data_IF_447006298379
#
_entry.id   IF_447006298379
#
_cell.length_a   1.000
_cell.length_b   1.000
_cell.length_c   1.000
_cell.angle_alpha   90.00
_cell.angle_beta   90.00
_cell.angle_gamma   90.00
#
_symmetry.space_group_name_H-M   'P 1'
#
loop_
_entity.id
_entity.type
_entity.pdbx_description
1 polymer ?
#
# COMPACT_ATOMS: atom_id res chain seq x y z
N UNK A 1 7.36 -9.99 10.69
CA UNK A 1 7.00 -8.81 9.01
C UNK A 1 6.65 -10.32 8.51
N UNK A 2 5.04 -9.93 8.35
CA UNK A 2 4.32 -10.69 6.64
C UNK A 2 4.07 -10.09 5.51
N UNK A 3 3.39 -10.55 4.90
CA UNK A 3 2.39 -10.32 3.84
C UNK A 3 1.45 -10.14 4.35
N UNK A 4 0.68 -8.74 3.62
CA UNK A 4 -0.36 -7.84 4.15
C UNK A 4 -0.24 -7.16 5.44
N UNK A 5 0.95 -6.96 6.06
CA UNK A 5 0.97 -6.49 7.22
C UNK A 5 1.52 -4.91 7.07
N UNK A 6 1.03 -3.88 7.28
CA UNK A 6 1.34 -2.37 7.44
C UNK A 6 2.03 -2.15 7.90
N UNK A 7 3.34 -1.35 7.84
CA UNK A 7 4.29 -0.61 8.49
C UNK A 7 4.57 1.12 7.78
N UNK A 8 5.09 1.64 9.12
CA UNK A 8 5.42 3.08 8.37
C UNK A 8 7.13 3.21 7.75
N UNK A 9 6.70 3.51 6.34
CA UNK A 9 8.04 3.49 5.87
C UNK A 9 8.56 4.44 4.82
N UNK A 10 9.53 5.01 5.10
CA UNK A 10 9.97 6.15 4.22
C UNK A 10 10.19 5.63 2.94
N UNK A 11 9.14 6.38 1.83
CA UNK A 11 8.91 5.91 0.45
C UNK A 11 9.51 6.63 -0.51
N UNK A 12 10.60 6.41 -1.17
CA UNK A 12 11.38 7.67 -1.87
C UNK A 12 9.93 8.26 -3.05
N UNK A 13 10.23 9.31 -3.30
CA UNK A 13 9.58 10.19 -4.77
C UNK A 13 9.97 9.47 -6.49
N UNK A 14 8.74 9.41 -7.12
CA UNK A 14 9.35 8.90 -8.58
C UNK A 14 10.38 10.12 -9.19
N UNK A 15 9.82 11.06 -9.13
CA UNK A 15 10.24 12.09 -9.82
C UNK A 15 11.41 13.04 -9.24
N UNK A 16 11.29 12.86 -8.03
CA UNK A 16 12.70 13.56 -7.57
C UNK A 16 13.69 12.75 -6.22
N UNK A 17 14.27 13.48 -5.64
CA UNK A 17 15.56 12.93 -4.75
C UNK A 17 14.61 13.23 -3.23
N UNK A 18 13.45 13.47 -3.11
CA UNK A 18 12.34 13.35 -2.29
C UNK A 18 12.08 12.03 -1.50
N UNK A 19 11.43 12.03 -0.28
CA UNK A 19 10.77 11.17 0.34
C UNK A 19 10.34 11.07 1.25
N UNK A 20 8.76 10.41 1.58
CA UNK A 20 8.06 10.81 2.52
C UNK A 20 7.62 9.42 3.11
N UNK A 21 7.77 9.79 4.76
CA UNK A 21 7.39 8.80 5.88
C UNK A 21 6.04 8.34 5.52
N UNK A 22 5.55 7.02 4.96
CA UNK A 22 3.98 6.76 5.55
C UNK A 22 3.48 5.54 4.99
N UNK A 23 2.01 5.35 6.24
CA UNK A 23 2.10 3.63 5.76
C UNK A 23 2.08 3.09 4.34
N UNK A 24 2.32 1.84 4.24
CA UNK A 24 2.84 1.01 3.51
C UNK A 24 2.35 -0.78 3.05
N UNK A 25 2.04 -1.15 2.20
CA UNK A 25 1.34 -2.21 2.53
C UNK A 25 2.46 -3.54 2.18
N UNK A 26 2.50 -4.40 3.12
CA UNK A 26 4.09 -5.31 2.26
C UNK A 26 3.08 -6.72 1.42
N UNK A 27 3.42 -6.55 0.30
CA UNK A 27 2.71 -7.92 -0.46
C UNK A 27 3.61 -8.81 -0.75
N UNK A 28 5.21 -8.35 -0.68
CA UNK A 28 6.02 -9.86 -0.97
C UNK A 28 7.18 -9.22 -0.46
N UNK A 29 8.10 -10.40 0.30
CA UNK A 29 9.08 -10.57 1.52
C UNK A 29 10.46 -11.25 0.22
N UNK A 30 11.00 -10.86 0.29
CA UNK A 30 12.55 -11.09 -0.68
C UNK A 30 13.82 -10.87 0.78
N UNK A 31 14.40 -11.92 1.00
CA UNK A 31 15.72 -12.02 1.71
C UNK A 31 15.65 -10.42 2.49
N UNK A 32 16.99 -9.54 2.41
CA UNK A 32 16.51 -8.04 2.81
C UNK A 32 16.02 -7.20 2.22
N UNK A 33 15.04 -7.15 0.78
CA UNK A 33 13.94 -6.49 0.54
C UNK A 33 12.59 -6.60 0.87
N UNK A 34 11.53 -5.93 0.04
CA UNK A 34 9.88 -6.10 0.46
C UNK A 34 10.03 -5.10 -0.71
N UNK A 35 8.89 -5.90 -1.46
CA UNK A 35 7.94 -5.27 -2.48
C UNK A 35 6.71 -4.44 -1.61
N UNK A 36 6.15 -3.47 -1.61
CA UNK A 36 5.02 -2.36 -1.47
C UNK A 36 4.36 -1.80 -1.92
N UNK A 37 3.37 -1.74 -1.79
CA UNK A 37 1.93 -0.83 -2.02
C UNK A 37 1.90 0.48 -1.19
N UNK A 38 1.85 1.54 -1.67
CA UNK A 38 1.87 3.16 -0.86
C UNK A 38 0.61 3.02 -0.16
N UNK A 39 0.15 3.59 0.89
CA UNK A 39 -1.00 3.72 1.49
C UNK A 39 -1.27 5.38 1.30
N UNK A 40 -2.55 5.82 1.31
CA UNK A 40 -2.64 7.27 0.90
C UNK A 40 -4.10 7.81 1.53
N UNK A 41 -3.92 8.57 2.18
CA UNK A 41 -5.19 9.28 2.22
C UNK A 41 -5.69 10.55 1.58
N UNK A 42 -4.72 10.46 0.56
CA UNK A 42 -4.94 11.98 -0.82
C UNK A 42 -5.78 11.42 -1.52
N UNK A 43 -7.28 10.25 -1.55
CA UNK A 43 -7.93 9.60 -2.78
C UNK A 43 -8.56 11.20 -3.39
N UNK A 44 -9.20 11.82 -2.21
CA UNK A 44 -10.45 13.10 -2.69
C UNK A 44 -9.84 13.76 -3.82
N UNK A 45 -9.04 14.20 -3.57
CA UNK A 45 -7.84 15.24 -4.28
C UNK A 45 -7.62 15.16 -5.65
N UNK A 46 -7.71 13.59 -5.88
CA UNK A 46 -7.06 12.77 -7.57
C UNK A 46 -8.03 12.61 -8.40
N UNK A 47 -7.31 13.08 -10.28
CA UNK A 47 -8.52 12.64 -11.24
C UNK A 47 -9.34 11.48 -11.04
N UNK A 48 -10.50 11.32 -11.91
CA UNK A 48 -10.96 10.17 -12.36
C UNK A 48 -10.13 8.73 -12.69
N UNK A 49 -9.18 9.04 -13.32
CA UNK A 49 -8.52 8.21 -13.96
C UNK A 49 -7.39 7.73 -12.88
N UNK A 50 -7.05 8.71 -12.11
CA UNK A 50 -6.10 7.82 -10.91
C UNK A 50 -6.95 7.05 -9.84
N UNK A 51 -8.11 7.72 -9.25
CA UNK A 51 -8.62 7.13 -8.32
C UNK A 51 -9.12 5.48 -9.07
N UNK A 52 -9.44 5.53 -9.90
CA UNK A 52 -9.06 3.58 -10.64
C UNK A 52 -7.90 2.71 -10.26
N UNK A 53 -7.20 3.35 -9.60
CA UNK A 53 -5.73 2.58 -9.09
C UNK A 53 -6.05 2.82 -7.89
N UNK A 54 -6.99 3.25 -7.26
CA UNK A 54 -7.26 3.36 -5.48
C UNK A 54 -7.70 2.62 -4.47
N UNK A 55 -7.64 1.39 -4.45
CA UNK A 55 -8.61 0.59 -3.59
C UNK A 55 -9.00 1.24 -1.72
N UNK A 56 -10.02 0.82 -2.08
CA UNK A 56 -10.50 1.54 -0.32
C UNK A 56 -10.03 0.49 0.74
N UNK A 57 -9.58 1.05 1.74
CA UNK A 57 -9.31 0.06 2.40
C UNK A 57 -10.52 0.31 3.59
N UNK A 58 -11.57 -0.99 3.88
CA UNK A 58 -12.71 -0.87 4.27
C UNK A 58 -12.92 -1.02 5.92
N UNK A 59 -11.77 -2.08 6.31
CA UNK A 59 -11.55 -1.55 7.25
C UNK A 59 -10.08 -1.09 8.30
N UNK A 60 -10.25 -0.08 7.48
CA UNK A 60 -8.92 0.72 8.15
C UNK A 60 -8.58 0.75 9.54
N UNK A 61 -9.62 0.70 10.13
CA UNK A 61 -9.43 1.05 11.91
C UNK A 61 -8.79 -0.44 12.24
N UNK A 62 -9.34 -1.66 12.13
CA UNK A 62 -8.72 -2.56 12.21
C UNK A 62 -7.46 -2.84 11.69
N UNK A 63 -7.12 -2.65 10.77
CA UNK A 63 -5.95 -2.68 10.02
C UNK A 63 -4.89 -1.59 10.66
N UNK A 64 -5.20 -0.53 11.66
CA UNK A 64 -4.58 0.05 12.77
C UNK A 64 -3.79 1.22 12.44
N UNK A 65 -5.40 2.33 10.90
CA UNK A 65 -4.81 3.44 10.24
C UNK A 65 -5.83 4.51 11.42
N UNK A 66 -5.22 5.58 11.29
CA UNK A 66 -5.76 6.14 12.08
C UNK A 66 -7.24 6.93 11.21
N UNK A 67 -6.94 7.14 9.87
CA UNK A 67 -8.17 7.52 9.28
C UNK A 67 -8.55 6.59 8.02
N UNK A 68 -9.99 7.06 7.01
CA UNK A 68 -9.93 6.34 5.47
C UNK A 68 -8.80 6.42 5.11
N UNK A 69 -8.13 5.20 3.99
CA UNK A 69 -7.20 5.17 3.61
C UNK A 69 -7.26 4.36 2.29
N UNK A 70 -6.14 4.25 0.98
CA UNK A 70 -6.61 3.51 0.12
C UNK A 70 -5.03 2.77 -0.27
N UNK A 71 -5.50 2.03 -0.75
CA UNK A 71 -4.03 1.28 -0.64
C UNK A 71 -3.84 1.56 -2.98
N UNK A 72 -2.51 2.21 -3.13
CA UNK A 72 -2.31 2.69 -4.74
C UNK A 72 -1.46 1.84 -4.85
N UNK A 73 -2.45 1.10 -5.68
CA UNK A 73 -2.22 -0.13 -6.59
C UNK A 73 -1.97 0.60 -8.10
N UNK A 74 -1.36 1.36 -8.37
CA UNK A 74 -0.92 1.74 -9.91
C UNK A 74 0.51 1.35 -9.96
N UNK A 75 1.38 1.23 -8.79
CA UNK A 75 2.62 0.52 -9.03
C UNK A 75 3.32 0.20 -7.49
N UNK A 76 4.21 -0.83 -7.91
CA UNK A 76 4.86 -1.55 -6.28
C UNK A 76 6.14 -0.85 -6.57
N UNK A 77 7.05 -0.88 -4.72
CA UNK A 77 8.23 -0.36 -4.98
C UNK A 77 9.08 -1.77 -4.01
N UNK A 78 10.26 -1.73 -4.75
CA UNK A 78 11.14 -2.56 -4.04
C UNK A 78 11.97 -1.80 -3.12
N UNK A 79 12.20 -1.87 -2.18
CA UNK A 79 12.86 -1.46 -0.88
C UNK A 79 13.39 -2.15 0.11
N UNK A 80 14.74 -1.62 0.68
CA UNK A 80 15.21 -2.34 2.06
C UNK A 80 14.29 -2.82 3.16
N UNK A 81 14.47 -3.46 4.00
CA UNK A 81 14.12 -3.47 4.83
C UNK A 81 14.25 -2.46 6.38
N UNK A 82 15.53 -1.87 5.92
CA UNK A 82 16.09 -0.61 6.65
C UNK A 82 15.35 0.12 6.40
N UNK A 83 14.44 0.91 5.78
CA UNK A 83 13.81 1.71 5.30
C UNK A 83 12.43 1.81 6.42
N UNK A 84 12.05 0.87 6.72
CA UNK A 84 11.28 1.24 7.97
C UNK A 84 11.03 1.84 9.05
N UNK A 85 11.06 2.28 9.37
CA UNK A 85 11.11 3.32 10.75
C UNK A 85 10.94 2.36 12.11
N UNK A 86 9.98 1.17 12.40
CA UNK A 86 9.34 0.67 13.27
C UNK A 86 9.90 -1.00 12.96
N UNK A 87 10.37 -1.62 13.76
CA UNK A 87 10.06 -2.96 13.30
C UNK A 87 9.04 -3.97 13.51
N UNK A 88 7.95 -3.37 14.31
CA UNK A 88 6.74 -3.75 14.59
C UNK A 88 5.94 -3.25 13.56
N UNK A 89 4.63 -4.21 13.07
CA UNK A 89 3.40 -3.58 12.28
C UNK A 89 2.82 -2.36 12.70
N UNK A 90 2.21 -1.56 12.03
CA UNK A 90 0.96 -0.41 12.48
C UNK A 90 -0.23 -1.85 12.82
N UNK A 91 -0.05 -3.05 11.68
CA UNK A 91 -1.43 -3.40 11.57
C UNK A 91 -1.06 -4.47 10.32
N UNK A 92 -2.15 -5.09 10.16
CA UNK A 92 -2.31 -5.87 9.06
C UNK A 92 -4.13 -5.66 8.08
N UNK A 93 -3.96 -6.35 6.99
CA UNK A 93 -5.44 -5.84 6.39
C UNK A 93 -6.20 -7.22 6.91
N UNK A 94 -7.33 -6.96 7.02
CA UNK A 94 -7.81 -8.13 7.52
C UNK A 94 -8.79 -8.71 6.08
N UNK A 95 -9.20 -9.80 6.10
CA UNK A 95 -9.77 -11.02 4.79
C UNK A 95 -10.47 -10.38 4.01
N UNK A 96 -11.07 -9.62 4.81
CA UNK A 96 -12.23 -8.75 3.85
C UNK A 96 -11.34 -7.80 2.64
N UNK A 97 -10.53 -6.77 3.26
CA UNK A 97 -9.42 -5.92 2.69
C UNK A 97 -8.55 -6.84 1.68
N UNK A 98 -8.15 -8.11 2.14
CA UNK A 98 -7.23 -9.45 1.17
C UNK A 98 -7.56 -9.60 0.07
N UNK A 99 -9.09 -9.99 -0.09
CA UNK A 99 -10.00 -10.45 -1.06
C UNK A 99 -10.12 -9.07 -2.01
N UNK A 100 -10.82 -8.18 -0.89
CA UNK A 100 -11.44 -7.31 -1.57
C UNK A 100 -10.25 -6.41 -2.76
N UNK A 101 -8.81 -6.75 -2.25
CA UNK A 101 -7.61 -5.86 -2.99
C UNK A 101 -7.65 -6.89 -4.53
N UNK A 102 -7.41 -8.42 -4.26
CA UNK A 102 -7.06 -9.22 -4.75
C UNK A 102 -7.77 -8.79 -5.73
N UNK A 103 -9.60 -9.02 -5.97
CA UNK A 103 -10.22 -8.92 -6.89
C UNK A 103 -10.35 -7.68 -7.74
N UNK A 104 -9.99 -6.06 -7.13
CA UNK A 104 -10.09 -5.32 -7.27
C UNK A 104 -8.62 -5.18 -8.74
N UNK A 105 -7.27 -5.73 -8.61
CA UNK A 105 -6.39 -6.00 -8.88
C UNK A 105 -6.67 -6.77 -10.08
N UNK A 106 -7.04 -7.92 -9.93
CA UNK A 106 -7.40 -8.90 -11.21
C UNK A 106 -7.98 -8.12 -12.32
N UNK A 107 -9.23 -7.62 -11.46
CA UNK A 107 -10.16 -6.51 -12.37
C UNK A 107 -9.69 -5.63 -13.65
N UNK A 108 -8.68 -4.91 -12.93
CA UNK A 108 -7.75 -3.62 -13.45
C UNK A 108 -6.54 -4.69 -14.49
N UNK A 109 -6.06 -5.12 -14.31
CA UNK A 109 -5.44 -6.31 -14.88
C UNK A 109 -5.80 -6.28 -16.41
N UNK A 110 -7.09 -7.32 -16.12
CA UNK A 110 -7.83 -8.15 -17.25
C UNK A 110 -8.17 -6.85 -18.42
N UNK A 111 -7.85 -5.87 -18.15
CA UNK A 111 -8.53 -4.66 -19.12
C UNK A 111 -7.21 -4.32 -19.50
N UNK A 112 -6.35 -4.71 -19.70
CA UNK A 112 -4.93 -4.41 -20.33
C UNK A 112 -4.85 -5.83 -21.36
N UNK A 113 -5.34 -6.01 -22.21
CA UNK A 113 -5.65 -7.05 -23.27
C UNK A 113 -5.72 -6.21 -24.47
#
# INVERSE_FOLDING_TARGET
MEQMELYIVNVPFDENNNSKVRPALVVEIKGKYITIFKITNQYINKSKNIKQAYYPIIDWIIAGLKQASYVDTHRTYNIRKTAIFKKQPIGKLTSTDVLGLYHFIQKNHSFKK
#
